data_IF_013555775071
#
_entry.id   IF_013555775071
#
_cell.length_a   1.000
_cell.length_b   1.000
_cell.length_c   1.000
_cell.angle_alpha   90.00
_cell.angle_beta   90.00
_cell.angle_gamma   90.00
#
_symmetry.space_group_name_H-M   'P 1'
#
loop_
_entity.id
_entity.type
_entity.pdbx_description
1 polymer ?
#
# COMPACT_ATOMS: atom_id res chain seq x y z
N UNK A 1 0.04 7.40 7.43
CA UNK A 1 1.47 7.72 7.28
C UNK A 1 2.19 6.28 6.85
N UNK A 2 3.46 6.72 5.79
CA UNK A 2 4.30 5.73 5.55
C UNK A 2 5.58 6.38 5.57
N UNK A 3 6.68 5.61 6.01
CA UNK A 3 8.06 5.50 5.82
C UNK A 3 8.60 5.27 4.85
N UNK A 4 9.82 5.89 4.64
CA UNK A 4 10.49 4.64 3.24
C UNK A 4 11.94 5.20 3.80
N UNK A 5 12.65 4.12 4.74
CA UNK A 5 13.86 4.33 5.56
C UNK A 5 14.86 4.42 4.45
N UNK A 6 15.45 3.57 3.45
CA UNK A 6 16.39 3.55 2.72
C UNK A 6 16.11 5.08 1.72
N UNK A 7 15.00 5.48 1.69
CA UNK A 7 14.89 6.79 0.55
C UNK A 7 14.89 7.54 1.43
N UNK A 8 15.26 7.98 3.34
CA UNK A 8 15.04 9.02 4.21
C UNK A 8 14.11 9.63 3.36
N UNK A 9 12.61 9.02 3.51
CA UNK A 9 11.17 10.03 3.20
C UNK A 9 10.02 9.49 4.00
N UNK A 10 8.89 10.34 4.45
CA UNK A 10 8.01 10.12 4.86
C UNK A 10 7.17 10.86 4.14
N UNK A 11 5.88 9.51 4.00
CA UNK A 11 4.19 10.10 3.20
C UNK A 11 3.05 10.10 4.32
N UNK A 12 2.80 11.48 4.27
CA UNK A 12 1.62 11.62 4.75
C UNK A 12 0.22 12.06 4.39
N UNK A 13 -1.31 12.12 4.59
CA UNK A 13 -1.80 13.27 3.81
C UNK A 13 -2.58 14.02 4.93
N UNK A 14 -2.91 15.30 4.70
CA UNK A 14 -3.98 15.91 5.45
C UNK A 14 -5.45 15.57 5.43
N UNK A 15 -5.81 16.06 6.73
CA UNK A 15 -7.20 15.73 7.22
C UNK A 15 -7.81 17.11 6.54
N UNK A 16 -8.17 17.05 5.78
CA UNK A 16 -9.33 18.32 5.07
C UNK A 16 -9.89 17.54 3.77
N UNK A 17 -10.90 18.52 3.30
CA UNK A 17 -11.77 18.25 2.02
C UNK A 17 -10.41 18.52 0.94
N UNK A 18 -10.73 17.54 0.00
CA UNK A 18 -9.69 16.86 -1.12
C UNK A 18 -8.50 17.02 -0.40
N UNK A 19 -7.98 15.71 0.15
CA UNK A 19 -6.52 16.08 0.87
C UNK A 19 -5.50 15.52 0.05
N UNK A 20 -4.75 15.86 0.41
CA UNK A 20 -3.13 16.00 -0.39
C UNK A 20 -2.22 15.21 0.32
N UNK A 21 -1.31 13.88 -0.61
CA UNK A 21 -0.32 13.54 0.09
C UNK A 21 1.20 13.91 0.02
N UNK A 22 1.57 13.95 1.10
CA UNK A 22 3.00 14.60 1.31
C UNK A 22 3.69 13.95 1.00
N UNK A 23 5.38 13.92 0.56
CA UNK A 23 6.60 13.39 0.85
C UNK A 23 7.39 14.45 1.33
N UNK A 24 8.42 14.33 2.36
CA UNK A 24 9.23 15.17 2.95
C UNK A 24 10.26 14.26 3.04
N UNK A 25 11.36 14.36 2.91
CA UNK A 25 12.61 14.23 3.44
C UNK A 25 12.69 14.02 4.91
N UNK A 26 13.43 13.35 5.07
CA UNK A 26 13.46 12.78 6.90
C UNK A 26 14.81 12.44 7.23
N UNK A 27 15.96 12.90 8.04
CA UNK A 27 15.20 14.18 8.93
C UNK A 27 15.02 15.10 8.73
N UNK A 28 15.44 15.53 8.09
CA UNK A 28 15.62 17.27 7.34
C UNK A 28 14.31 17.61 7.68
N UNK A 29 13.47 17.15 7.61
CA UNK A 29 11.76 17.58 7.08
C UNK A 29 11.46 18.78 6.33
N UNK A 30 11.99 18.82 5.23
CA UNK A 30 12.25 19.47 3.95
C UNK A 30 10.87 18.73 2.66
N UNK A 31 9.82 19.73 2.16
CA UNK A 31 9.07 18.67 1.37
C UNK A 31 9.75 18.85 0.05
N UNK A 32 9.62 17.23 -0.59
CA UNK A 32 10.09 16.96 -1.86
C UNK A 32 8.76 17.12 -2.91
N UNK A 33 7.70 16.65 -2.33
CA UNK A 33 6.94 16.64 -3.34
C UNK A 33 5.08 16.53 -2.64
N UNK A 34 4.28 16.94 -4.02
CA UNK A 34 2.52 17.07 -3.40
C UNK A 34 2.08 15.91 -4.77
N UNK A 35 1.56 14.90 -3.73
CA UNK A 35 0.96 13.93 -4.60
C UNK A 35 -0.41 14.39 -4.50
N UNK A 36 -1.86 14.51 -5.72
CA UNK A 36 -2.85 15.33 -5.67
C UNK A 36 -3.74 13.80 -6.71
N UNK A 37 -4.72 13.31 -5.77
CA UNK A 37 -5.50 12.61 -6.21
C UNK A 37 -7.29 13.19 -6.30
N UNK A 38 -8.35 12.38 -6.42
CA UNK A 38 -9.91 12.87 -6.68
C UNK A 38 -10.22 12.46 -5.64
N UNK A 39 -9.64 12.19 -4.17
CA UNK A 39 -10.26 11.81 -3.12
C UNK A 39 -10.75 12.49 -2.85
N UNK A 40 -12.24 12.92 -2.19
CA UNK A 40 -13.02 13.94 -0.97
C UNK A 40 -12.13 14.03 0.36
N UNK A 41 -12.50 12.45 0.98
CA UNK A 41 -12.28 12.80 2.60
C UNK A 41 -10.87 12.47 3.26
N UNK A 42 -10.28 11.06 2.58
CA UNK A 42 -9.34 10.83 3.14
C UNK A 42 -8.44 9.57 2.58
N UNK A 43 -6.70 9.83 2.82
CA UNK A 43 -6.25 8.94 2.67
C UNK A 43 -5.87 7.81 3.83
N UNK A 44 -6.14 7.12 4.00
CA UNK A 44 -6.77 6.30 5.39
C UNK A 44 -5.10 5.26 5.70
N UNK A 45 -4.95 4.78 4.62
CA UNK A 45 -3.61 4.10 4.40
C UNK A 45 -2.41 4.60 3.47
N UNK A 46 -1.54 4.28 3.70
CA UNK A 46 -0.34 4.99 2.89
C UNK A 46 0.61 3.73 3.01
N UNK A 47 1.45 3.22 2.15
CA UNK A 47 2.96 2.08 1.91
C UNK A 47 3.79 2.51 0.84
N UNK A 48 4.90 2.69 1.45
CA UNK A 48 6.12 2.85 -0.01
C UNK A 48 5.95 1.16 -0.10
N UNK A 49 6.92 0.49 -2.00
CA UNK A 49 7.41 -0.33 -1.72
C UNK A 49 8.64 -0.57 -1.69
N UNK A 50 8.83 -1.56 -1.67
CA UNK A 50 10.01 -1.65 -0.85
C UNK A 50 11.51 -1.72 -1.82
N UNK A 51 11.37 -1.61 -3.10
CA UNK A 51 12.37 -0.62 -4.20
C UNK A 51 12.11 0.64 -4.02
N UNK A 52 11.05 1.53 -2.96
CA UNK A 52 11.50 2.67 -2.70
C UNK A 52 10.69 3.86 -3.90
N UNK A 53 10.59 3.27 -5.24
CA UNK A 53 10.08 3.78 -6.17
C UNK A 53 8.85 4.22 -6.35
N UNK A 54 7.96 3.08 -5.70
CA UNK A 54 6.44 3.40 -5.83
C UNK A 54 5.42 3.89 -4.39
N UNK A 55 4.44 4.30 -4.42
CA UNK A 55 3.76 5.01 -3.57
C UNK A 55 2.68 3.98 -3.61
N UNK A 56 1.79 3.35 -2.54
CA UNK A 56 0.21 3.03 -3.07
C UNK A 56 -0.22 3.54 -1.82
N UNK A 57 -1.87 4.16 -1.99
CA UNK A 57 -2.72 5.10 -1.24
C UNK A 57 -4.16 4.20 -0.78
N UNK A 58 -4.49 3.62 0.03
CA UNK A 58 -5.72 3.45 0.33
C UNK A 58 -6.81 4.23 0.50
N UNK A 59 -8.14 4.73 0.11
CA UNK A 59 -9.35 5.69 0.32
C UNK A 59 -10.15 4.94 1.07
N UNK A 60 -10.73 5.75 1.92
CA UNK A 60 -12.04 4.73 2.83
C UNK A 60 -13.34 5.29 2.07
N UNK A 61 -14.56 5.95 2.41
CA UNK A 61 -15.89 6.50 2.08
C UNK A 61 -15.25 7.61 1.64
N UNK A 62 -16.06 8.20 0.59
CA UNK A 62 -16.73 7.30 -0.34
C UNK A 62 -16.34 6.68 -1.42
N UNK A 63 -15.26 6.77 -1.93
CA UNK A 63 -14.38 5.87 -2.95
C UNK A 63 -14.13 5.19 -2.97
N UNK A 64 -13.57 4.79 -1.63
CA UNK A 64 -12.66 3.07 -1.22
C UNK A 64 -11.90 2.78 -2.42
N UNK A 65 -11.15 3.92 -3.01
CA UNK A 65 -9.90 3.35 -4.29
C UNK A 65 -8.74 3.41 -3.76
N UNK A 66 -8.03 2.32 -4.54
CA UNK A 66 -6.59 2.34 -4.02
C UNK A 66 -5.83 2.86 -5.56
N UNK A 67 -4.96 2.98 -4.98
CA UNK A 67 -4.18 3.91 -6.24
C UNK A 67 -2.78 3.55 -5.82
N UNK A 68 -2.14 3.37 -7.22
CA UNK A 68 -0.64 3.48 -7.27
C UNK A 68 0.10 4.57 -8.01
N UNK A 69 1.11 4.84 -7.00
CA UNK A 69 1.59 6.28 -7.68
C UNK A 69 3.41 5.88 -7.95
N UNK A 70 3.83 5.78 -8.88
CA UNK A 70 5.42 6.73 -8.86
C UNK A 70 5.48 8.01 -8.39
N UNK A 71 5.95 7.89 -7.18
CA UNK A 71 5.77 9.44 -6.56
C UNK A 71 6.87 10.04 -6.80
N UNK A 72 8.38 9.69 -7.12
CA UNK A 72 8.96 10.47 -7.78
C UNK A 72 8.76 11.20 -9.25
N UNK A 73 8.38 10.25 -9.81
CA UNK A 73 7.46 10.91 -11.27
C UNK A 73 5.98 12.41 -11.11
N UNK A 74 6.16 11.77 -9.94
CA UNK A 74 4.12 12.82 -9.73
C UNK A 74 3.29 12.20 -9.78
N UNK A 75 3.25 11.15 -10.51
CA UNK A 75 1.86 10.13 -11.47
C UNK A 75 1.23 9.18 -10.75
N UNK A 76 -0.02 9.27 -11.07
CA UNK A 76 -0.76 8.27 -10.63
C UNK A 76 -0.71 7.05 -12.51
N UNK A 77 -0.01 5.73 -12.11
CA UNK A 77 0.11 4.70 -12.86
C UNK A 77 -1.29 4.24 -12.64
N UNK A 78 -1.68 3.75 -11.59
CA UNK A 78 -3.41 3.31 -11.87
C UNK A 78 -4.66 3.56 -10.51
N UNK A 79 -5.44 3.34 -10.83
CA UNK A 79 -6.48 3.37 -9.64
C UNK A 79 -7.45 1.74 -10.13
N UNK A 80 -8.23 1.53 -8.69
CA UNK A 80 -9.24 0.84 -8.49
C UNK A 80 -10.32 0.75 -7.61
N UNK A 81 -11.33 1.64 -7.73
CA UNK A 81 -12.25 1.23 -6.27
C UNK A 81 -12.48 0.29 -6.14
N UNK A 82 -12.99 -0.31 -4.76
CA UNK A 82 -13.40 -1.99 -4.62
C UNK A 82 -14.33 -1.39 -3.40
N UNK A 83 -15.59 -0.51 -3.65
CA UNK A 83 -16.59 -1.01 -2.28
C UNK A 83 -16.83 -2.12 -1.76
N UNK A 84 -16.92 -2.60 -0.55
CA UNK A 84 -17.08 -3.34 -0.37
C UNK A 84 -16.04 -4.16 0.87
N UNK A 85 -14.84 -3.76 0.90
CA UNK A 85 -13.50 -4.11 1.40
C UNK A 85 -13.35 -3.03 2.58
N UNK A 86 -13.11 -3.24 3.84
CA UNK A 86 -12.96 -1.78 4.73
C UNK A 86 -11.72 -2.53 5.01
N UNK A 87 -10.35 -2.14 4.31
CA UNK A 87 -9.32 -2.10 4.31
C UNK A 87 -8.60 -1.95 5.14
N UNK A 88 -7.86 -2.44 6.52
CA UNK A 88 -7.46 -1.73 7.43
C UNK A 88 -5.55 -1.95 7.77
N UNK A 89 -5.00 -2.87 6.62
CA UNK A 89 -3.73 -3.06 6.52
C UNK A 89 -3.61 -3.11 5.03
N UNK A 90 -2.19 -2.36 4.43
CA UNK A 90 -2.06 -2.88 3.21
C UNK A 90 -0.21 -2.77 2.76
N UNK A 91 0.29 -4.00 2.00
CA UNK A 91 1.67 -3.55 2.06
C UNK A 91 1.85 -4.55 0.48
N UNK A 92 3.22 -3.85 0.29
CA UNK A 92 3.63 -4.96 -0.82
C UNK A 92 4.53 -6.03 -0.80
N UNK A 93 4.69 -6.55 -1.43
CA UNK A 93 5.66 -8.03 -1.45
C UNK A 93 7.22 -7.08 -1.62
N UNK A 94 7.59 -7.64 -0.69
CA UNK A 94 9.37 -7.33 -0.87
C UNK A 94 10.33 -7.70 -2.03
N UNK A 95 9.93 -8.91 -2.53
CA UNK A 95 10.53 -9.14 -3.57
C UNK A 95 9.95 -9.09 -4.97
N UNK A 96 8.83 -8.03 -4.90
CA UNK A 96 7.94 -7.95 -6.20
C UNK A 96 7.15 -6.77 -5.98
N UNK A 97 7.84 -5.73 -6.53
CA UNK A 97 7.00 -4.71 -6.15
C UNK A 97 5.23 -4.72 -7.08
N UNK A 98 5.28 -5.38 -7.87
CA UNK A 98 3.88 -5.62 -8.93
C UNK A 98 3.06 -7.05 -7.84
N UNK A 99 3.22 -6.86 -7.00
CA UNK A 99 2.19 -7.62 -6.17
C UNK A 99 1.87 -7.17 -4.89
N UNK A 100 0.79 -6.84 -4.13
CA UNK A 100 0.78 -6.28 -2.75
C UNK A 100 -0.51 -6.97 -2.31
N UNK A 101 -0.99 -6.49 -0.83
CA UNK A 101 -1.76 -7.68 0.11
C UNK A 101 -2.58 -6.56 0.84
N UNK A 102 -3.80 -6.41 0.82
CA UNK A 102 -4.87 -5.85 1.01
C UNK A 102 -5.72 -6.70 1.99
N UNK A 103 -5.51 -6.26 3.09
CA UNK A 103 -6.49 -6.77 4.37
C UNK A 103 -7.28 -6.40 5.44
N UNK A 104 -8.71 -7.17 5.79
CA UNK A 104 -9.51 -6.44 6.63
C UNK A 104 -9.19 -7.25 7.99
N UNK A 105 -10.29 -7.39 8.84
CA UNK A 105 -10.90 -7.82 9.92
C UNK A 105 -11.30 -9.46 9.44
N UNK A 106 -12.12 -9.14 7.75
CA UNK A 106 -12.89 -10.48 7.76
C UNK A 106 -12.03 -11.29 6.54
N UNK A 107 -11.24 -10.27 5.93
CA UNK A 107 -10.94 -11.10 4.29
C UNK A 107 -9.31 -10.19 4.09
N UNK A 108 -8.57 -11.01 3.24
CA UNK A 108 -7.29 -10.83 2.72
C UNK A 108 -7.22 -11.00 1.05
N UNK A 109 -6.81 -9.75 0.30
CA UNK A 109 -6.92 -9.78 -1.14
C UNK A 109 -5.73 -9.54 -1.37
N UNK A 110 -5.40 -10.43 -2.37
CA UNK A 110 -4.30 -10.43 -3.68
C UNK A 110 -4.03 -9.35 -4.75
N UNK A 111 -3.44 -8.52 -5.01
CA UNK A 111 -3.02 -7.70 -5.84
C UNK A 111 -1.95 -7.84 -6.54
N UNK A 112 -2.34 -8.04 -8.04
CA UNK A 112 -1.06 -7.79 -9.03
C UNK A 112 -1.40 -6.78 -9.82
N UNK A 113 -0.20 -6.25 -9.73
CA UNK A 113 -0.10 -5.02 -10.96
C UNK A 113 0.57 -5.81 -12.17
N UNK A 114 -0.57 -5.61 -13.28
CA UNK A 114 -0.09 -5.58 -14.45
C UNK A 114 -0.15 -4.15 -15.13
N UNK A 115 1.41 -4.51 -16.27
CA UNK A 115 1.35 -3.56 -17.09
C UNK A 115 0.94 -3.88 -18.43
N UNK A 116 0.45 -3.39 -19.32
CA UNK A 116 0.58 -3.20 -20.57
C UNK A 116 0.87 -2.40 -21.14
N UNK A 117 1.81 -2.17 -21.70
CA UNK A 117 2.58 -0.81 -22.58
C UNK A 117 3.13 -0.32 -21.48
N UNK A 118 2.55 1.40 -21.63
CA UNK A 118 2.85 2.53 -20.70
C UNK A 118 1.97 2.49 -19.56
N UNK A 119 0.39 1.64 -19.54
CA UNK A 119 -0.74 1.55 -18.80
C UNK A 119 -0.14 0.74 -17.84
N UNK A 120 -0.95 0.68 -16.38
CA UNK A 120 -0.71 -0.40 -15.37
C UNK A 120 -2.47 -0.23 -14.67
N UNK A 121 -2.23 -2.11 -14.40
CA UNK A 121 -4.10 -2.20 -14.08
C UNK A 121 -3.89 -3.03 -12.72
N UNK A 122 -4.74 -2.97 -11.66
CA UNK A 122 -4.88 -3.76 -10.64
C UNK A 122 -5.70 -4.67 -11.12
N UNK A 123 -5.19 -6.53 -10.71
CA UNK A 123 -5.93 -7.71 -11.24
C UNK A 123 -5.65 -7.88 -9.69
N UNK A 124 -7.22 -8.39 -9.27
CA UNK A 124 -7.11 -9.90 -8.08
C UNK A 124 -6.64 -11.27 -8.32
N UNK A 125 -5.66 -11.74 -8.06
CA UNK A 125 -4.72 -12.56 -7.98
C UNK A 125 -5.16 -13.55 -7.13
N UNK A 126 -5.52 -15.04 -7.12
CA UNK A 126 -5.56 -15.84 -6.56
C UNK A 126 -4.88 -16.89 -6.01
N UNK A 127 -3.10 -16.03 -6.88
CA UNK A 127 -2.18 -17.08 -6.43
C UNK A 127 -1.63 -16.20 -5.08
N UNK A 128 -1.44 -17.28 -3.98
CA UNK A 128 -0.72 -17.37 -3.08
C UNK A 128 0.56 -16.03 -3.23
N UNK A 129 0.77 -15.01 -2.61
CA UNK A 129 1.73 -14.07 -2.59
C UNK A 129 2.56 -15.39 -1.75
N UNK A 130 3.89 -16.04 -1.20
CA UNK A 130 4.37 -16.37 0.29
C UNK A 130 4.59 -14.98 1.08
N UNK A 131 4.60 -13.72 0.57
CA UNK A 131 4.33 -13.48 1.83
C UNK A 131 3.12 -12.72 2.65
N UNK A 132 1.85 -13.27 2.31
CA UNK A 132 0.82 -12.71 2.64
C UNK A 132 0.73 -13.61 4.22
N UNK A 133 2.19 -14.07 4.39
CA UNK A 133 1.78 -14.68 6.32
C UNK A 133 3.29 -13.84 7.14
N UNK A 134 4.34 -13.41 6.60
CA UNK A 134 5.41 -12.73 7.27
C UNK A 134 4.85 -11.24 8.16
N UNK A 135 4.03 -10.54 7.98
CA UNK A 135 3.35 -9.13 8.48
C UNK A 135 2.13 -9.23 8.98
N UNK A 136 0.91 -10.66 8.87
CA UNK A 136 -0.03 -10.26 9.53
C UNK A 136 0.35 -10.92 10.96
N UNK A 137 1.50 -11.95 11.45
CA UNK A 137 2.03 -12.57 12.29
C UNK A 137 2.26 -11.39 13.56
N UNK A 138 2.98 -10.45 13.04
CA UNK A 138 4.14 -9.37 13.85
C UNK A 138 3.23 -8.40 14.52
N UNK A 139 1.70 -8.34 14.45
CA UNK A 139 1.11 -7.39 15.17
C UNK A 139 0.10 -8.09 16.15
N UNK A 140 0.77 -9.06 16.36
CA UNK A 140 -0.11 -10.00 17.20
C UNK A 140 0.75 -10.06 18.41
N UNK A 141 1.71 -8.57 19.33
CA UNK A 141 1.56 -8.49 20.62
C UNK A 141 2.86 -9.74 21.43
N UNK A 142 3.68 -10.38 20.52
CA UNK A 142 4.27 -11.01 21.02
C UNK A 142 6.31 -10.69 20.70
N UNK A 143 6.69 -10.32 22.21
CA UNK A 143 7.84 -10.17 21.82
C UNK A 143 8.91 -11.93 21.65
N UNK A 144 9.36 -11.73 20.86
CA UNK A 144 10.64 -12.79 20.26
C UNK A 144 9.80 -13.74 18.97
N UNK A 145 10.16 -12.83 17.68
CA UNK A 145 10.09 -13.60 16.70
C UNK A 145 10.73 -14.67 16.57
N UNK A 146 10.22 -15.76 16.72
CA UNK A 146 11.39 -17.12 16.20
C UNK A 146 10.55 -17.55 15.34
N UNK A 147 11.03 -17.48 13.94
CA UNK A 147 10.87 -18.52 12.47
C UNK A 147 10.72 -19.67 13.22
N UNK A 148 9.67 -20.20 12.82
CA UNK A 148 9.39 -21.57 12.05
C UNK A 148 8.44 -21.58 11.19
N UNK A 149 9.29 -22.29 10.18
CA UNK A 149 8.85 -22.58 8.97
C UNK A 149 7.15 -23.68 8.54
N UNK A 150 5.99 -23.10 9.04
CA UNK A 150 4.83 -23.31 8.93
C UNK A 150 3.87 -23.04 7.78
N UNK A 151 3.90 -23.71 6.92
CA UNK A 151 3.03 -23.25 5.69
C UNK A 151 1.63 -23.90 6.12
N UNK A 152 0.41 -22.97 6.62
CA UNK A 152 -0.62 -23.17 6.66
C UNK A 152 -1.26 -22.81 5.47
N UNK A 153 -2.03 -23.46 4.59
CA UNK A 153 -2.81 -23.63 3.62
C UNK A 153 -4.52 -23.27 3.68
N UNK A 154 -4.51 -21.78 3.60
CA UNK A 154 -5.85 -21.29 3.83
C UNK A 154 -5.74 -21.70 2.38
N UNK A 155 -6.96 -22.67 2.21
CA UNK A 155 -7.42 -22.81 1.33
C UNK A 155 -9.09 -22.10 1.08
N UNK A 156 -9.52 -20.94 -0.18
CA UNK A 156 -10.39 -21.05 -0.21
C UNK A 156 -11.33 -21.54 -1.25
#
# INVERSE_FOLDING_TARGET
MATNVPGEVVAFSDRRLKPIIYIYSFPSLTRKIKLKGDILLDYNLLCFSYCGTYLASYSSLPEFELALWNWEANVILCKKSNPGMDVSQMTFNPMNWRQMCLSSPSAVSVWTIERSNQEHHFRISRKMIYILCFTQLCTAGLRQATCTLGVRRVIF
#
